data_IF_543230920143
#
_entry.id   IF_543230920143
#
_cell.length_a   1.000
_cell.length_b   1.000
_cell.length_c   1.000
_cell.angle_alpha   90.00
_cell.angle_beta   90.00
_cell.angle_gamma   90.00
#
_symmetry.space_group_name_H-M   'P 1'
#
loop_
_entity.id
_entity.type
_entity.pdbx_description
1 polymer ?
#
# COMPACT_ATOMS: atom_id res chain seq x y z
N UNK A 1 -3.33 -2.46 1.41
CA UNK A 1 -1.98 -2.05 1.39
C UNK A 1 -1.98 -0.72 1.53
N UNK A 2 -1.40 0.34 2.65
CA UNK A 2 -1.70 1.57 2.35
C UNK A 2 -1.23 2.07 1.50
N UNK A 3 -1.95 3.48 0.19
CA UNK A 3 -1.46 3.61 -0.46
C UNK A 3 -0.11 4.44 -0.72
N UNK A 4 0.55 5.11 0.35
CA UNK A 4 1.55 5.70 0.69
C UNK A 4 3.11 4.25 0.51
N UNK A 5 3.02 2.98 0.98
CA UNK A 5 3.91 2.11 0.74
C UNK A 5 4.12 1.71 -0.89
N UNK A 6 3.12 1.44 -1.27
CA UNK A 6 2.37 0.82 -2.46
C UNK A 6 4.36 1.38 -3.37
N UNK A 7 4.67 0.27 -4.10
CA UNK A 7 5.32 0.62 -5.74
C UNK A 7 4.76 0.53 -6.61
N UNK A 8 5.80 0.84 -7.33
CA UNK A 8 5.07 1.69 -8.71
C UNK A 8 3.93 0.61 -9.18
N UNK A 9 4.71 -0.57 -9.64
CA UNK A 9 3.69 -1.47 -10.39
C UNK A 9 2.84 -1.98 -8.85
N UNK A 10 3.29 -2.10 -8.33
CA UNK A 10 1.89 -2.56 -7.40
C UNK A 10 0.32 -1.09 -7.12
N UNK A 11 0.95 -0.66 -7.32
CA UNK A 11 -0.04 0.96 -7.61
C UNK A 11 -0.56 0.76 -9.14
N UNK A 12 0.43 0.61 -9.71
CA UNK A 12 -0.90 0.23 -11.43
C UNK A 12 -1.27 -1.15 -11.11
N UNK A 13 -1.58 -2.05 -10.82
CA UNK A 13 -1.99 -3.21 -10.83
C UNK A 13 -3.59 -2.82 -10.05
N UNK A 14 -3.21 -1.93 -8.69
CA UNK A 14 -4.59 -1.67 -7.64
C UNK A 14 -5.22 -0.97 -8.75
N UNK A 15 -4.79 0.30 -9.50
CA UNK A 15 -5.54 1.33 -10.26
C UNK A 15 -6.41 0.68 -11.15
N UNK A 16 -5.51 -0.27 -12.25
CA UNK A 16 -6.00 -1.01 -13.43
C UNK A 16 -7.28 -1.78 -12.86
N UNK A 17 -7.42 -2.52 -11.73
CA UNK A 17 -8.09 -3.39 -11.35
C UNK A 17 -9.60 -2.60 -10.60
N UNK A 18 -8.91 -1.21 -10.87
CA UNK A 18 -10.22 -0.03 -10.41
C UNK A 18 -10.71 0.04 -11.33
N UNK A 19 -10.16 0.75 -12.16
CA UNK A 19 -10.90 1.24 -13.53
C UNK A 19 -11.34 -0.18 -14.09
N UNK A 20 -10.88 -1.12 -14.27
CA UNK A 20 -11.28 -2.45 -14.92
C UNK A 20 -12.73 -2.73 -14.13
N UNK A 21 -13.28 -2.83 -13.03
CA UNK A 21 -14.39 -2.79 -11.86
C UNK A 21 -14.84 -1.87 -12.39
N UNK A 22 -15.09 -0.53 -12.32
CA UNK A 22 -15.80 0.63 -12.46
C UNK A 22 -16.08 0.68 -13.96
N UNK A 23 -15.81 0.18 -14.82
CA UNK A 23 -15.49 0.86 -16.12
C UNK A 23 -15.23 2.24 -16.27
N UNK A 24 -14.38 2.96 -15.80
CA UNK A 24 -13.81 4.63 -15.64
C UNK A 24 -12.78 4.59 -16.97
N UNK A 25 -12.45 5.90 -16.90
CA UNK A 25 -11.07 6.41 -17.93
C UNK A 25 -10.06 5.78 -17.82
N UNK A 26 -9.42 5.11 -18.51
CA UNK A 26 -7.90 4.73 -18.66
C UNK A 26 -6.66 5.76 -18.49
N UNK A 27 -7.07 5.95 -16.71
CA UNK A 27 -5.97 7.05 -16.64
C UNK A 27 -5.14 6.58 -15.88
N UNK A 28 -4.96 5.31 -15.39
CA UNK A 28 -3.92 4.59 -15.17
C UNK A 28 -2.55 4.82 -14.65
N UNK A 29 -1.75 5.16 -15.64
CA UNK A 29 -0.32 6.01 -15.47
C UNK A 29 -0.49 7.11 -14.66
N UNK A 30 -1.34 8.16 -15.00
CA UNK A 30 -1.60 9.92 -14.46
C UNK A 30 -2.37 9.15 -12.90
N UNK A 31 -2.83 8.37 -12.63
CA UNK A 31 -2.98 7.55 -10.88
C UNK A 31 -1.96 7.44 -9.91
N UNK A 32 -0.71 6.30 -11.17
CA UNK A 32 0.33 5.94 -10.59
C UNK A 32 0.98 7.12 -10.44
N UNK A 33 1.56 8.37 -11.02
CA UNK A 33 1.95 9.19 -11.22
C UNK A 33 2.02 9.77 -9.62
N UNK A 34 0.79 10.29 -9.66
CA UNK A 34 0.00 10.85 -8.24
C UNK A 34 0.64 10.40 -7.11
N UNK A 35 0.27 8.74 -6.86
CA UNK A 35 0.14 8.19 -5.98
C UNK A 35 2.08 8.32 -5.61
N UNK A 36 3.21 8.09 -6.70
CA UNK A 36 4.54 8.00 -6.54
C UNK A 36 4.51 9.86 -5.71
N UNK A 37 4.32 10.46 -6.53
CA UNK A 37 4.52 12.16 -6.18
C UNK A 37 4.32 11.81 -4.44
N UNK A 38 3.12 11.46 -4.48
CA UNK A 38 2.48 11.55 -2.92
C UNK A 38 3.86 10.33 -1.92
N UNK A 39 4.44 9.60 -2.45
CA UNK A 39 5.09 8.29 -1.52
C UNK A 39 6.28 9.23 -1.35
N UNK A 40 6.50 10.05 -2.20
CA UNK A 40 8.58 10.90 -1.79
C UNK A 40 8.25 11.31 -0.65
N UNK A 41 6.76 12.10 0.50
CA UNK A 41 6.69 12.52 1.83
C UNK A 41 7.89 11.33 2.74
N UNK A 42 7.85 10.18 2.20
CA UNK A 42 8.16 9.14 3.09
C UNK A 42 9.94 9.37 3.04
N UNK A 43 10.54 10.02 2.21
CA UNK A 43 11.72 10.48 1.77
C UNK A 43 12.62 11.70 2.49
N UNK A 44 11.38 12.16 3.38
CA UNK A 44 11.14 13.42 4.08
C UNK A 44 11.79 13.30 5.81
N UNK A 45 13.42 13.41 5.95
CA UNK A 45 13.85 13.08 7.39
C UNK A 45 13.39 13.93 8.47
N UNK A 46 12.26 14.95 8.16
CA UNK A 46 11.31 16.10 9.05
C UNK A 46 10.28 15.12 9.51
N UNK A 47 9.76 14.19 8.86
CA UNK A 47 8.41 13.64 9.59
C UNK A 47 8.73 12.07 10.26
N UNK A 48 7.75 11.66 10.68
CA UNK A 48 7.56 10.63 11.05
C UNK A 48 6.33 10.18 11.18
N UNK A 49 5.95 8.56 10.34
CA UNK A 49 4.62 7.99 9.95
C UNK A 49 4.46 7.06 10.79
N UNK A 50 3.49 6.72 11.66
CA UNK A 50 2.94 5.77 12.43
C UNK A 50 2.12 5.19 11.57
N UNK A 51 1.83 3.95 10.99
CA UNK A 51 1.06 3.30 10.12
C UNK A 51 0.95 1.92 10.98
N UNK A 52 -0.38 1.69 10.50
CA UNK A 52 -0.96 -0.02 11.35
C UNK A 52 -1.09 -0.59 10.13
N UNK A 53 -1.35 -1.46 9.67
CA UNK A 53 -1.55 -2.14 8.50
C UNK A 53 -2.51 -3.55 8.75
N UNK A 54 -3.70 -3.78 8.27
CA UNK A 54 -4.66 -4.75 8.74
C UNK A 54 -3.21 -6.27 7.61
N UNK A 55 -3.34 -7.17 8.76
CA UNK A 55 -2.52 -8.67 8.40
C UNK A 55 -2.71 -9.27 7.28
N UNK A 56 -4.27 -9.21 6.85
CA UNK A 56 -4.62 -9.77 5.32
C UNK A 56 -4.33 -9.04 3.91
N UNK A 57 -3.81 -7.51 4.27
CA UNK A 57 -3.39 -6.74 2.89
C UNK A 57 -1.85 -7.25 2.82
N UNK A 58 -1.29 -8.20 3.67
CA UNK A 58 0.26 -8.39 3.23
C UNK A 58 0.50 -9.79 2.56
N UNK A 59 -1.12 -10.97 2.97
CA UNK A 59 -1.55 -11.88 2.08
C UNK A 59 -1.86 -12.08 1.07
N UNK A 60 -3.00 -10.94 0.55
CA UNK A 60 -3.51 -10.82 -0.40
C UNK A 60 -3.08 -10.94 -1.77
N UNK A 61 -2.65 -11.87 -2.66
CA UNK A 61 -2.80 -12.62 -4.02
C UNK A 61 -3.47 -12.15 -4.84
N UNK A 62 -3.60 -10.79 -5.55
CA UNK A 62 -4.58 -9.96 -6.31
C UNK A 62 -3.85 -9.57 -7.20
N UNK A 63 -2.44 -9.62 -6.91
CA UNK A 63 -1.80 -9.22 -8.10
C UNK A 63 -0.64 -10.48 -8.53
N UNK A 64 0.55 -10.43 -9.59
CA UNK A 64 1.56 -11.32 -9.95
C UNK A 64 2.20 -11.70 -8.57
N UNK A 65 2.79 -12.73 -8.82
CA UNK A 65 3.58 -12.89 -6.99
C UNK A 65 4.48 -11.78 -7.23
N UNK A 66 5.63 -11.93 -8.78
CA UNK A 66 6.43 -11.10 -8.40
C UNK A 66 6.30 -9.40 -7.44
N UNK A 67 5.17 -8.75 -7.97
CA UNK A 67 4.73 -7.85 -7.76
C UNK A 67 4.32 -7.92 -6.13
N UNK A 68 4.25 -8.75 -6.02
CA UNK A 68 3.70 -8.91 -4.50
C UNK A 68 4.83 -8.82 -3.67
N UNK A 69 6.05 -9.78 -4.18
CA UNK A 69 7.14 -10.06 -3.64
C UNK A 69 8.03 -8.86 -3.40
N UNK A 70 7.99 -7.65 -4.67
CA UNK A 70 8.76 -6.89 -4.45
C UNK A 70 7.79 -5.85 -3.65
N UNK A 71 6.86 -5.72 -3.46
CA UNK A 71 6.00 -4.92 -2.56
C UNK A 71 6.67 -5.10 -1.29
N UNK A 72 6.55 -6.19 -0.81
CA UNK A 72 6.53 -6.96 0.47
C UNK A 72 8.51 -6.78 0.97
N UNK A 73 9.01 -6.30 -0.03
CA UNK A 73 10.75 -6.34 0.15
C UNK A 73 10.59 -4.72 0.12
N UNK A 74 10.38 -3.95 -0.55
CA UNK A 74 10.18 -2.93 -0.52
C UNK A 74 9.46 -2.16 1.23
N UNK A 75 8.96 -2.88 1.68
CA UNK A 75 7.76 -2.59 3.07
C UNK A 75 8.63 -2.84 4.44
N UNK A 76 9.12 -3.70 3.68
CA UNK A 76 10.51 -4.33 4.54
C UNK A 76 11.65 -3.44 4.80
N UNK A 77 12.81 -2.92 3.84
CA UNK A 77 13.34 -2.28 3.67
C UNK A 77 13.07 -0.66 4.17
N UNK A 78 11.76 -0.69 4.12
CA UNK A 78 10.98 0.65 5.03
C UNK A 78 11.29 0.86 6.60
N UNK A 79 11.20 -0.53 7.30
CA UNK A 79 11.41 -0.74 8.34
C UNK A 79 12.59 -0.37 8.61
N UNK A 80 13.17 -1.00 8.13
CA UNK A 80 15.03 -1.29 8.42
C UNK A 80 15.22 0.34 8.01
N UNK A 81 15.02 1.24 7.18
CA UNK A 81 15.45 2.48 7.02
C UNK A 81 15.00 3.78 8.84
N UNK A 82 14.08 2.80 9.34
CA UNK A 82 13.64 3.24 10.89
C UNK A 82 13.30 4.57 10.79
N UNK A 83 12.27 4.65 9.51
CA UNK A 83 11.74 6.05 10.04
C UNK A 83 10.12 5.99 9.74
N UNK A 84 9.89 5.86 11.35
CA UNK A 84 8.36 5.80 11.95
C UNK A 84 7.88 4.02 12.62
N UNK A 85 6.58 3.83 12.88
CA UNK A 85 6.56 2.52 12.97
C UNK A 85 5.68 2.03 12.46
N UNK A 86 5.87 0.79 12.03
CA UNK A 86 5.15 0.09 11.19
C UNK A 86 4.63 -1.12 11.78
N UNK A 87 2.94 -0.95 12.11
CA UNK A 87 2.21 -1.84 13.61
C UNK A 87 1.28 -2.85 12.13
N UNK A 88 1.33 -4.12 12.87
CA UNK A 88 0.02 -4.77 11.85
C UNK A 88 -0.96 -5.31 13.36
N UNK A 89 -2.20 -5.06 12.46
CA UNK A 89 -3.61 -5.55 13.00
C UNK A 89 -3.50 -6.94 12.50
N UNK A 90 -3.33 -7.88 13.74
CA UNK A 90 -3.86 -9.04 13.17
C UNK A 90 -5.39 -9.63 12.41
N UNK A 91 -5.30 -10.48 11.66
CA UNK A 91 -6.60 -11.14 11.04
C UNK A 91 -7.09 -11.28 12.53
N UNK A 92 -7.40 -12.34 13.48
CA UNK A 92 -7.70 -12.92 14.62
C UNK A 92 -8.07 -11.72 15.45
N UNK A 93 -7.42 -10.37 15.14
CA UNK A 93 -7.95 -9.52 16.44
C UNK A 93 -9.67 -8.78 16.47
N UNK A 94 -10.22 -8.61 17.81
CA UNK A 94 -11.58 -8.61 17.70
C UNK A 94 -11.88 -6.72 17.48
N UNK A 95 -12.50 -7.01 16.11
CA UNK A 95 -13.10 -5.53 15.73
C UNK A 95 -13.92 -5.01 16.57
N UNK A 96 -13.91 -3.55 17.16
CA UNK A 96 -14.88 -3.32 18.05
C UNK A 96 -16.18 -2.21 17.55
N UNK A 97 -15.43 -2.19 16.11
CA UNK A 97 -16.63 -1.22 14.60
C UNK A 97 -15.72 -2.05 13.37
N UNK A 98 -16.58 -2.06 12.37
CA UNK A 98 -16.42 -2.14 10.81
C UNK A 98 -15.65 -1.16 10.31
N UNK A 99 -14.13 -1.90 9.49
CA UNK A 99 -12.96 -1.42 8.72
C UNK A 99 -13.72 0.11 7.44
N UNK A 100 -13.44 0.51 7.95
CA UNK A 100 -14.28 2.07 6.31
C UNK A 100 -13.24 1.34 5.13
N UNK A 101 -11.43 0.88 5.71
CA UNK A 101 -10.90 1.11 4.47
C UNK A 101 -10.91 -0.20 4.33
N UNK A 102 -10.10 -1.16 3.55
CA UNK A 102 -9.01 -2.80 3.56
C UNK A 102 -8.13 -2.47 3.47
N UNK A 103 -7.50 -1.94 4.32
CA UNK A 103 -6.13 -1.56 4.68
C UNK A 103 -5.78 -0.57 6.08
#
# INVERSE_FOLDING_TARGET
MPGLFQTVDYARYMIQRVVDLHGLPDDVEEGVRKRMERRRVLDDRSREFQTLIWEPALRMRQFPESVLFDQLNDLADSVRRGRGGIGIVPLDAGLTTSPMHGF
#
